data_IF_512898284721
#
_entry.id   IF_512898284721
#
_cell.length_a   1.000
_cell.length_b   1.000
_cell.length_c   1.000
_cell.angle_alpha   90.00
_cell.angle_beta   90.00
_cell.angle_gamma   90.00
#
_symmetry.space_group_name_H-M   'P 1'
#
loop_
_entity.id
_entity.type
_entity.pdbx_description
1 polymer ?
#
# COMPACT_ATOMS: atom_id res chain seq x y z
N UNK A 1 53.01 82.87 18.86
CA UNK A 1 53.05 82.23 19.61
C UNK A 1 51.60 81.24 19.06
N UNK A 2 51.62 79.96 18.55
CA UNK A 2 50.65 79.87 18.10
C UNK A 2 50.37 78.29 18.49
N UNK A 3 48.86 78.43 19.18
CA UNK A 3 48.67 76.98 19.79
C UNK A 3 48.10 76.23 18.58
N UNK A 4 48.05 75.06 18.12
CA UNK A 4 47.90 74.23 17.22
C UNK A 4 46.71 73.27 18.31
N UNK A 5 45.79 73.51 18.19
CA UNK A 5 44.72 72.11 18.99
C UNK A 5 43.95 71.22 18.02
N UNK A 6 45.19 70.08 17.66
CA UNK A 6 44.29 68.50 17.18
C UNK A 6 43.40 67.85 17.26
N UNK A 7 42.06 68.24 16.54
CA UNK A 7 41.28 67.24 16.43
C UNK A 7 41.12 66.24 16.04
N UNK A 8 40.85 64.87 17.12
CA UNK A 8 40.82 63.75 16.73
C UNK A 8 39.20 63.33 16.45
N UNK A 9 39.17 63.34 15.47
CA UNK A 9 37.72 62.23 14.63
C UNK A 9 37.79 60.85 15.16
N UNK A 10 37.06 60.37 15.73
CA UNK A 10 37.14 59.03 16.12
C UNK A 10 35.95 58.60 14.97
N UNK A 11 35.89 57.72 14.29
CA UNK A 11 35.03 57.10 13.21
C UNK A 11 35.05 55.81 14.22
N UNK A 12 33.40 55.93 14.78
CA UNK A 12 33.24 54.94 15.24
C UNK A 12 32.16 53.90 13.72
N UNK A 13 33.44 52.58 13.96
CA UNK A 13 32.57 51.61 12.52
C UNK A 13 31.86 50.86 13.29
N UNK A 14 30.16 51.03 13.22
CA UNK A 14 29.73 49.82 14.00
C UNK A 14 29.45 48.90 12.76
N UNK A 15 29.66 47.63 13.00
CA UNK A 15 30.54 46.67 12.84
C UNK A 15 28.81 45.83 13.34
N UNK A 16 27.66 46.28 11.92
CA UNK A 16 26.24 45.08 11.74
C UNK A 16 26.76 43.94 12.19
N UNK A 17 26.35 43.23 12.50
CA UNK A 17 26.57 41.64 12.53
C UNK A 17 25.21 41.16 11.61
N UNK A 18 26.30 40.50 10.23
CA UNK A 18 25.62 40.05 8.79
C UNK A 18 25.23 39.16 9.81
N UNK A 19 23.78 38.59 9.82
CA UNK A 19 22.82 37.29 10.19
C UNK A 19 22.87 36.90 8.72
N UNK A 20 23.65 35.97 8.43
CA UNK A 20 23.53 34.65 7.24
C UNK A 20 22.79 34.06 7.45
N UNK A 21 21.03 34.82 7.04
CA UNK A 21 20.09 33.51 7.41
C UNK A 21 20.51 32.22 6.18
N UNK A 22 21.05 31.32 7.10
CA UNK A 22 21.36 30.18 5.90
C UNK A 22 19.87 29.83 6.01
N UNK A 23 19.40 29.68 4.48
CA UNK A 23 17.99 29.14 4.21
C UNK A 23 18.35 27.51 4.40
N UNK A 24 18.27 26.53 4.82
CA UNK A 24 18.65 25.45 5.05
C UNK A 24 18.30 24.78 4.09
N UNK A 25 19.37 23.94 3.33
CA UNK A 25 19.02 23.18 2.22
C UNK A 25 18.01 22.74 2.18
N UNK A 26 16.97 22.32 1.28
CA UNK A 26 15.27 21.66 1.73
C UNK A 26 16.02 20.50 2.21
N UNK A 27 15.59 19.43 3.31
CA UNK A 27 15.52 18.10 3.26
C UNK A 27 15.30 17.37 2.49
N UNK A 28 16.34 16.04 2.57
CA UNK A 28 16.38 15.00 1.07
C UNK A 28 14.78 14.39 2.02
N UNK A 29 13.97 13.53 0.82
CA UNK A 29 12.96 13.11 0.95
C UNK A 29 13.02 11.62 1.97
N UNK A 30 14.35 10.94 2.51
CA UNK A 30 14.72 10.16 3.32
C UNK A 30 14.79 11.27 4.25
N UNK A 31 15.48 12.20 4.84
CA UNK A 31 15.54 12.70 6.17
C UNK A 31 13.72 13.37 6.60
N UNK A 32 12.62 13.80 5.64
CA UNK A 32 11.44 13.93 5.90
C UNK A 32 10.80 12.35 6.15
N UNK A 33 10.99 11.47 5.57
CA UNK A 33 10.47 10.16 5.77
C UNK A 33 10.78 9.82 7.46
N UNK A 34 12.29 9.67 7.87
CA UNK A 34 13.01 9.37 9.18
C UNK A 34 12.19 10.09 10.24
N UNK A 35 12.02 11.67 9.49
CA UNK A 35 11.52 12.66 10.62
C UNK A 35 9.99 11.73 10.84
N UNK A 36 8.98 11.41 10.10
CA UNK A 36 7.94 11.00 10.27
C UNK A 36 7.97 9.85 11.05
N UNK A 37 8.61 8.85 11.02
CA UNK A 37 8.92 8.00 11.75
C UNK A 37 9.66 8.01 13.47
N UNK A 38 10.60 9.23 13.31
CA UNK A 38 11.13 9.10 14.73
C UNK A 38 10.54 8.84 15.69
N UNK A 39 10.89 8.50 17.07
CA UNK A 39 10.42 7.75 18.26
C UNK A 39 9.10 6.75 18.06
N UNK A 40 8.40 6.57 16.79
CA UNK A 40 7.26 5.37 16.09
C UNK A 40 8.24 3.58 16.95
N UNK A 41 7.19 3.02 17.32
CA UNK A 41 7.21 1.72 17.93
C UNK A 41 6.91 0.87 16.60
N UNK A 42 7.40 0.72 15.44
CA UNK A 42 7.19 -0.08 14.61
C UNK A 42 8.18 0.00 13.43
N UNK A 43 7.84 -0.79 12.64
CA UNK A 43 9.05 -1.57 11.50
C UNK A 43 8.39 -1.02 9.90
N UNK A 44 8.73 0.23 9.52
CA UNK A 44 8.03 0.28 8.10
C UNK A 44 8.97 -0.24 7.25
N UNK A 45 8.62 -0.83 5.66
CA UNK A 45 9.07 -0.69 4.70
C UNK A 45 8.22 0.41 3.22
N UNK A 46 9.16 0.95 2.57
CA UNK A 46 8.73 1.37 1.60
C UNK A 46 9.49 1.11 0.25
N UNK A 47 8.61 1.52 -0.91
CA UNK A 47 8.84 1.64 -1.63
C UNK A 47 8.05 2.02 -3.27
N UNK A 48 8.73 3.05 -4.02
CA UNK A 48 8.10 4.03 -4.77
C UNK A 48 8.74 3.88 -5.80
N UNK A 49 8.46 4.14 -7.09
CA UNK A 49 8.42 4.11 -8.69
C UNK A 49 7.71 4.98 -8.99
N UNK A 50 8.13 6.19 -9.97
CA UNK A 50 7.50 7.28 -10.80
C UNK A 50 8.33 7.01 -12.26
N UNK A 51 8.41 6.77 -13.66
CA UNK A 51 9.25 6.93 -14.30
C UNK A 51 10.26 6.30 -14.30
N UNK A 52 11.84 7.32 -14.06
CA UNK A 52 13.05 7.02 -13.44
C UNK A 52 13.46 8.01 -11.86
N UNK A 53 12.09 8.40 -11.32
CA UNK A 53 12.55 8.42 -10.11
C UNK A 53 11.82 7.21 -8.70
N UNK A 54 12.86 6.89 -8.36
CA UNK A 54 12.72 5.63 -7.22
C UNK A 54 13.09 6.00 -5.53
N UNK A 55 12.27 5.39 -4.72
CA UNK A 55 12.58 5.53 -3.35
C UNK A 55 12.23 4.17 -2.68
N UNK A 56 13.51 3.68 -1.52
CA UNK A 56 13.39 2.53 -0.79
C UNK A 56 13.70 2.93 0.51
N UNK A 57 12.92 1.88 1.35
CA UNK A 57 13.20 2.15 2.41
C UNK A 57 12.74 0.45 3.30
N UNK A 58 13.83 -0.27 3.72
CA UNK A 58 13.34 -1.36 4.20
C UNK A 58 13.21 -2.89 2.76
N UNK A 59 13.71 -2.15 2.02
CA UNK A 59 13.42 -2.71 0.28
C UNK A 59 13.73 -4.50 0.35
N UNK A 60 14.12 -4.85 1.49
CA UNK A 60 14.24 -7.12 1.43
C UNK A 60 13.48 -6.86 2.93
N UNK A 61 13.05 -5.99 3.44
CA UNK A 61 12.94 -6.69 4.71
C UNK A 61 11.32 -7.65 4.25
N UNK A 62 10.69 -8.56 4.89
CA UNK A 62 10.02 -9.24 4.76
C UNK A 62 8.59 -8.72 5.89
N UNK A 63 7.59 -8.53 5.07
CA UNK A 63 6.35 -7.95 6.07
C UNK A 63 5.31 -8.72 5.84
N UNK A 64 4.40 -8.96 6.85
CA UNK A 64 2.91 -10.04 6.59
C UNK A 64 2.18 -9.12 5.60
N UNK A 65 1.49 -9.80 4.74
CA UNK A 65 0.83 -8.94 3.86
C UNK A 65 -0.41 -8.47 3.85
N UNK A 66 -0.90 -9.23 5.10
CA UNK A 66 -2.24 -9.36 5.04
C UNK A 66 -3.37 -8.93 3.83
N UNK A 67 -4.18 -8.41 3.98
CA UNK A 67 -5.41 -8.13 2.95
C UNK A 67 -4.41 -8.26 1.30
N UNK A 68 -3.87 -7.42 1.62
CA UNK A 68 -3.21 -6.98 0.29
C UNK A 68 -2.72 -8.15 -0.73
N UNK A 69 -2.38 -9.58 -0.46
CA UNK A 69 -2.44 -10.93 -0.86
C UNK A 69 -3.51 -10.79 -1.81
N UNK A 70 -4.35 -10.78 -1.40
CA UNK A 70 -5.71 -10.08 -2.48
C UNK A 70 -5.80 -10.18 -3.70
N UNK A 71 -4.67 -9.26 -3.97
CA UNK A 71 -4.03 -8.65 -5.48
C UNK A 71 -3.58 -10.04 -5.98
N UNK A 72 -2.85 -10.77 -5.16
CA UNK A 72 -2.37 -12.01 -6.00
C UNK A 72 -3.41 -12.72 -6.59
N UNK A 73 -4.37 -13.05 -5.37
CA UNK A 73 -5.96 -14.18 -5.56
C UNK A 73 -6.02 -13.59 -7.09
N UNK A 74 -6.55 -12.66 -6.84
CA UNK A 74 -7.49 -11.95 -7.71
C UNK A 74 -6.79 -11.87 -9.38
N UNK A 75 -5.35 -11.90 -9.77
CA UNK A 75 -4.19 -11.85 -10.81
C UNK A 75 -4.45 -13.43 -11.23
N UNK A 76 -4.78 -14.35 -10.20
CA UNK A 76 -4.46 -15.81 -11.10
C UNK A 76 -5.91 -16.19 -11.08
N UNK A 77 -7.11 -15.75 -11.13
CA UNK A 77 -8.31 -15.96 -10.66
C UNK A 77 -8.56 -15.14 -12.52
N UNK A 78 -8.30 -14.39 -12.68
CA UNK A 78 -8.26 -13.96 -13.86
C UNK A 78 -7.43 -14.40 -15.17
N UNK A 79 -6.02 -15.16 -14.56
CA UNK A 79 -5.36 -15.95 -15.82
C UNK A 79 -6.05 -17.02 -16.24
N UNK A 80 -6.94 -17.57 -14.99
CA UNK A 80 -7.61 -19.02 -15.26
C UNK A 80 -9.37 -18.65 -16.14
N UNK A 81 -9.82 -17.76 -15.55
CA UNK A 81 -10.72 -16.95 -16.58
C UNK A 81 -10.42 -16.71 -18.00
N UNK A 82 -9.00 -16.25 -18.10
CA UNK A 82 -8.69 -16.19 -19.63
C UNK A 82 -8.36 -17.18 -20.32
N UNK A 83 -7.71 -18.47 -19.87
CA UNK A 83 -7.41 -19.43 -20.41
C UNK A 83 -8.76 -20.41 -20.24
N UNK A 84 -9.23 -20.47 -19.59
CA UNK A 84 -11.00 -21.15 -19.79
C UNK A 84 -11.79 -20.82 -20.75
N UNK A 85 -11.85 -19.33 -21.24
CA UNK A 85 -12.75 -18.50 -22.13
C UNK A 85 -13.74 -17.99 -20.42
N UNK A 86 -14.06 -18.43 -19.48
CA UNK A 86 -14.94 -17.86 -18.61
C UNK A 86 -15.27 -16.50 -18.40
N UNK A 87 -16.47 -16.00 -18.20
CA UNK A 87 -16.78 -15.07 -18.20
C UNK A 87 -17.02 -14.24 -16.78
N UNK A 88 -16.79 -12.99 -16.65
CA UNK A 88 -17.11 -12.41 -15.33
C UNK A 88 -18.35 -12.91 -14.75
N UNK A 89 -18.93 -12.24 -15.67
CA UNK A 89 -20.56 -12.59 -14.96
C UNK A 89 -21.50 -13.93 -15.13
N UNK A 90 -20.33 -14.87 -14.97
CA UNK A 90 -20.74 -16.68 -14.65
C UNK A 90 -20.76 -16.60 -13.32
N UNK A 91 -21.94 -16.79 -12.72
CA UNK A 91 -22.42 -17.03 -11.67
C UNK A 91 -22.31 -18.69 -10.85
N UNK A 92 -21.63 -17.81 -9.96
CA UNK A 92 -21.09 -18.65 -8.38
C UNK A 92 -21.99 -18.74 -7.81
N UNK A 93 -22.49 -20.06 -7.19
CA UNK A 93 -23.47 -20.26 -6.57
C UNK A 93 -22.43 -20.64 -5.05
N UNK A 94 -22.52 -19.93 -3.96
CA UNK A 94 -21.74 -19.84 -2.34
C UNK A 94 -22.92 -20.14 -1.44
N UNK A 95 -22.81 -21.49 -0.85
CA UNK A 95 -23.43 -22.05 0.06
C UNK A 95 -23.55 -21.58 1.07
N UNK A 96 -24.35 -21.27 1.99
CA UNK A 96 -24.14 -20.63 3.41
C UNK A 96 -22.85 -20.97 4.22
N UNK A 97 -23.03 -22.57 4.37
CA UNK A 97 -21.32 -23.12 4.87
C UNK A 97 -20.16 -22.77 4.67
N UNK A 98 -20.23 -22.08 3.45
CA UNK A 98 -19.08 -21.43 2.73
C UNK A 98 -18.60 -19.97 3.59
N UNK A 99 -19.21 -19.34 3.83
CA UNK A 99 -19.28 -17.95 4.60
C UNK A 99 -19.04 -18.24 6.22
N UNK A 100 -17.57 -18.42 6.45
CA UNK A 100 -17.28 -18.75 7.68
C UNK A 100 -17.83 -17.02 8.76
N UNK A 101 -18.62 -17.29 10.27
CA UNK A 101 -19.03 -16.21 10.95
C UNK A 101 -17.99 -15.68 11.45
N UNK A 102 -16.63 -16.09 12.00
CA UNK A 102 -15.79 -15.18 13.04
C UNK A 102 -15.01 -14.95 12.03
N UNK A 103 -15.10 -13.78 10.84
CA UNK A 103 -14.25 -13.44 9.89
C UNK A 103 -14.81 -12.42 9.00
N UNK A 104 -13.87 -10.90 9.04
CA UNK A 104 -14.44 -9.87 8.11
C UNK A 104 -14.89 -10.17 7.06
N UNK A 105 -16.37 -10.02 7.02
CA UNK A 105 -16.61 -10.45 5.17
C UNK A 105 -18.17 -9.59 4.82
N UNK A 106 -18.44 -8.29 4.61
CA UNK A 106 -19.15 -8.09 3.63
C UNK A 106 -20.39 -8.74 3.13
N UNK A 107 -19.68 -9.48 2.32
CA UNK A 107 -20.66 -10.43 1.57
C UNK A 107 -21.71 -11.21 2.52
N UNK A 108 -21.12 -11.58 3.58
CA UNK A 108 -21.86 -12.60 4.43
C UNK A 108 -22.88 -11.65 5.41
N UNK A 109 -22.44 -10.08 5.63
CA UNK A 109 -23.74 -9.46 5.87
C UNK A 109 -24.39 -8.98 5.42
N UNK A 110 -24.24 -9.00 4.15
CA UNK A 110 -25.34 -8.32 3.16
C UNK A 110 -26.22 -9.39 2.76
N UNK A 111 -25.91 -10.70 3.19
CA UNK A 111 -26.69 -11.98 3.17
C UNK A 111 -26.73 -12.56 4.22
N UNK A 112 -27.48 -12.41 5.26
CA UNK A 112 -27.44 -12.98 6.40
C UNK A 112 -27.86 -14.18 6.76
N UNK A 113 -28.68 -15.11 5.57
CA UNK A 113 -29.56 -15.95 6.18
C UNK A 113 -29.52 -16.91 4.33
N UNK A 114 -29.16 -17.93 3.80
CA UNK A 114 -28.77 -18.47 3.06
C UNK A 114 -27.87 -18.75 2.02
N UNK A 115 -28.25 -19.68 0.99
CA UNK A 115 -26.84 -19.20 -0.09
C UNK A 115 -27.21 -18.01 -1.14
N UNK A 116 -26.32 -17.81 -1.69
CA UNK A 116 -26.03 -17.09 -2.77
C UNK A 116 -25.58 -17.25 -3.63
N UNK A 117 -26.26 -16.71 -4.86
CA UNK A 117 -25.64 -16.85 -6.43
C UNK A 117 -24.92 -15.15 -6.57
N UNK A 118 -23.77 -15.23 -7.05
CA UNK A 118 -22.92 -14.20 -7.12
C UNK A 118 -22.48 -14.10 -8.37
N UNK A 119 -21.91 -13.14 -9.55
CA UNK A 119 -21.71 -13.62 -10.51
C UNK A 119 -20.39 -13.09 -9.97
N UNK A 120 -19.41 -14.28 -10.84
CA UNK A 120 -17.05 -14.03 -10.39
C UNK A 120 -17.07 -12.66 -10.16
N UNK A 121 -17.17 -11.49 -11.07
CA UNK A 121 -16.81 -10.03 -11.13
C UNK A 121 -17.34 -9.72 -9.49
N UNK A 122 -18.94 -9.74 -9.11
CA UNK A 122 -19.40 -9.45 -8.08
C UNK A 122 -18.43 -10.50 -6.48
N UNK A 123 -18.39 -11.46 -6.57
CA UNK A 123 -17.16 -12.38 -5.78
C UNK A 123 -16.06 -11.47 -5.55
N UNK A 124 -15.46 -11.45 -7.12
CA UNK A 124 -13.70 -10.21 -6.85
C UNK A 124 -13.95 -9.10 -6.35
N UNK A 125 -14.96 -8.18 -7.05
CA UNK A 125 -15.37 -7.22 -6.32
C UNK A 125 -15.16 -6.78 -4.37
N UNK A 126 -16.29 -7.94 -3.92
CA UNK A 126 -16.13 -8.48 -2.55
C UNK A 126 -14.69 -8.63 -2.12
N UNK A 127 -14.24 -9.35 -2.49
CA UNK A 127 -12.85 -9.60 -2.00
C UNK A 127 -11.30 -8.36 -2.18
N UNK A 128 -11.83 -7.72 -3.48
CA UNK A 128 -10.80 -6.85 -4.22
C UNK A 128 -11.31 -5.39 -2.99
N UNK A 129 -11.87 -4.73 -3.43
CA UNK A 129 -12.61 -3.59 -2.83
C UNK A 129 -13.33 -3.75 -1.64
N UNK A 130 -13.47 -4.27 -0.90
CA UNK A 130 -14.15 -4.58 -0.15
C UNK A 130 -13.50 -5.39 1.15
N UNK A 131 -12.80 -5.84 0.28
CA UNK A 131 -11.59 -7.04 1.30
C UNK A 131 -12.33 -7.84 2.28
N UNK A 132 -13.63 -8.50 1.57
CA UNK A 132 -14.17 -9.43 1.91
C UNK A 132 -13.03 -10.74 1.93
N UNK A 133 -13.16 -11.80 3.28
CA UNK A 133 -12.20 -12.72 3.76
C UNK A 133 -13.01 -14.19 3.08
N UNK A 134 -14.28 -14.26 3.23
CA UNK A 134 -15.17 -14.99 2.87
C UNK A 134 -15.24 -15.44 1.54
N UNK A 135 -15.07 -13.83 0.86
CA UNK A 135 -15.02 -13.99 -0.60
C UNK A 135 -13.38 -14.53 -1.49
N UNK A 136 -12.44 -14.07 -0.44
CA UNK A 136 -11.23 -14.24 -0.48
C UNK A 136 -10.56 -15.86 -0.95
N UNK A 137 -11.32 -16.45 0.07
CA UNK A 137 -10.71 -18.23 0.13
C UNK A 137 -11.77 -18.85 -0.87
N UNK A 138 -12.71 -18.48 -1.01
CA UNK A 138 -14.12 -19.07 -2.34
C UNK A 138 -12.85 -18.65 -3.69
N UNK A 139 -12.50 -18.11 -3.87
CA UNK A 139 -11.47 -17.57 -4.63
C UNK A 139 -10.18 -18.11 -5.13
N UNK A 140 -9.67 -18.63 -3.53
CA UNK A 140 -8.51 -19.12 -3.57
C UNK A 140 -8.82 -20.92 -4.13
N UNK A 141 -9.92 -21.49 -3.61
CA UNK A 141 -10.45 -22.50 -3.87
C UNK A 141 -10.42 -22.84 -5.45
N UNK A 142 -11.11 -21.54 -5.95
CA UNK A 142 -11.39 -21.91 -7.26
C UNK A 142 -10.29 -21.40 -8.08
N UNK A 143 -9.09 -20.77 -7.89
CA UNK A 143 -7.46 -20.86 -7.99
C UNK A 143 -6.86 -22.30 -8.15
N UNK A 144 -7.43 -23.13 -7.36
CA UNK A 144 -7.02 -24.58 -7.12
C UNK A 144 -6.10 -24.44 -5.71
N UNK A 145 -6.27 -23.50 -4.70
CA UNK A 145 -5.72 -23.08 -3.36
C UNK A 145 -4.35 -22.23 -3.47
N UNK A 146 -4.12 -21.84 -2.36
CA UNK A 146 -3.25 -20.48 -2.02
C UNK A 146 -2.02 -20.96 -2.99
N UNK A 147 -1.70 -22.22 -3.00
CA UNK A 147 -0.36 -22.65 -3.43
C UNK A 147 -0.34 -22.71 -5.22
N UNK A 148 -1.65 -22.45 -5.66
CA UNK A 148 -1.28 -22.02 -7.05
C UNK A 148 -1.08 -20.58 -7.52
N UNK A 149 -1.48 -19.43 -6.79
CA UNK A 149 -1.82 -18.76 -6.34
C UNK A 149 -0.19 -18.20 -6.47
N UNK A 150 0.43 -18.85 -5.75
CA UNK A 150 2.14 -18.43 -5.04
C UNK A 150 2.76 -18.59 -6.70
N UNK A 151 2.28 -19.93 -6.90
CA UNK A 151 2.74 -20.60 -8.11
C UNK A 151 2.63 -19.45 -9.43
N UNK A 152 1.97 -19.19 -9.78
CA UNK A 152 1.34 -18.13 -10.47
C UNK A 152 2.24 -17.06 -10.45
N UNK A 153 2.07 -16.23 -9.91
CA UNK A 153 2.73 -14.89 -9.46
C UNK A 153 4.37 -14.74 -9.51
N UNK A 154 4.93 -16.61 -9.20
CA UNK A 154 6.58 -16.64 -9.30
C UNK A 154 7.02 -16.73 -11.13
N UNK A 155 5.84 -17.42 -11.80
CA UNK A 155 5.95 -17.33 -12.98
C UNK A 155 5.73 -15.95 -13.86
N UNK A 156 5.23 -15.26 -13.26
CA UNK A 156 5.55 -13.95 -13.81
C UNK A 156 6.66 -13.17 -13.65
N UNK A 157 7.31 -13.88 -12.92
CA UNK A 157 8.63 -12.81 -12.51
C UNK A 157 9.04 -12.42 -11.53
N UNK A 158 8.24 -12.21 -10.35
CA UNK A 158 7.83 -12.15 -9.11
C UNK A 158 8.66 -12.62 -8.41
N UNK A 159 9.83 -12.44 -7.37
CA UNK A 159 10.39 -12.99 -6.22
C UNK A 159 10.58 -11.89 -5.15
N UNK A 160 10.74 -12.36 -4.10
CA UNK A 160 10.64 -11.81 -2.93
C UNK A 160 9.76 -11.78 -2.01
N UNK A 161 8.46 -12.82 -2.10
CA UNK A 161 7.35 -12.94 -1.73
C UNK A 161 7.01 -14.68 -1.61
N UNK A 162 5.98 -14.78 -0.52
CA UNK A 162 5.63 -15.79 -0.28
C UNK A 162 4.02 -16.12 -0.07
N UNK A 163 3.12 -17.05 -0.49
CA UNK A 163 1.96 -17.23 -0.46
C UNK A 163 1.68 -18.86 0.16
N UNK A 164 1.05 -18.85 2.14
CA UNK A 164 1.32 -20.40 2.25
C UNK A 164 -0.26 -20.66 3.04
N UNK A 165 -0.92 -19.62 3.11
CA UNK A 165 -2.03 -19.66 4.24
C UNK A 165 -3.02 -18.66 3.38
N UNK A 166 -4.69 -19.54 3.52
CA UNK A 166 -5.26 -18.48 3.05
C UNK A 166 -6.74 -18.18 4.17
N UNK A 167 -7.10 -16.98 4.75
CA UNK A 167 -7.98 -16.16 4.98
C UNK A 167 -8.27 -17.03 6.34
N UNK A 168 -9.16 -18.30 6.18
CA UNK A 168 -9.46 -18.96 7.14
C UNK A 168 -8.31 -19.66 8.30
N UNK A 169 -7.18 -20.02 7.41
CA UNK A 169 -5.85 -20.41 7.99
C UNK A 169 -5.68 -19.56 9.24
N UNK A 170 -5.20 -18.10 8.59
CA UNK A 170 -4.43 -16.99 9.24
C UNK A 170 -5.47 -16.49 10.37
N UNK A 171 -7.26 -16.42 10.29
CA UNK A 171 -7.89 -16.93 11.32
C UNK A 171 -7.90 -17.04 12.63
N UNK A 172 -7.76 -18.65 12.26
CA UNK A 172 -7.46 -19.25 13.06
C UNK A 172 -6.36 -19.61 14.07
N UNK A 173 -5.05 -19.01 13.60
CA UNK A 173 -4.10 -18.70 13.99
C UNK A 173 -3.18 -17.43 13.32
N UNK A 174 -3.61 -16.53 13.87
CA UNK A 174 -2.92 -15.35 13.39
C UNK A 174 -1.47 -15.27 13.43
N UNK A 175 -0.65 -15.62 14.23
CA UNK A 175 0.77 -16.34 13.64
C UNK A 175 1.08 -16.49 11.85
N UNK A 176 0.39 -17.39 11.63
CA UNK A 176 0.36 -17.32 10.25
C UNK A 176 0.47 -16.60 8.76
N UNK A 177 0.11 -15.66 9.41
CA UNK A 177 0.02 -14.00 9.11
C UNK A 177 1.49 -13.61 8.16
N UNK A 178 2.51 -13.96 9.32
CA UNK A 178 3.70 -14.04 9.04
C UNK A 178 4.72 -14.95 7.83
N UNK A 179 3.64 -15.91 7.55
CA UNK A 179 4.31 -16.97 6.47
C UNK A 179 3.94 -16.53 5.35
N UNK A 180 2.72 -15.30 5.00
CA UNK A 180 2.49 -14.59 3.78
C UNK A 180 3.05 -13.13 4.00
N UNK A 181 4.16 -13.02 3.31
CA UNK A 181 4.92 -12.28 3.14
C UNK A 181 4.99 -11.79 1.69
N UNK A 182 5.21 -10.22 1.98
CA UNK A 182 6.24 -10.00 0.44
C UNK A 182 7.47 -8.77 1.07
N UNK A 183 8.18 -8.15 0.21
CA UNK A 183 9.18 -7.60 0.59
C UNK A 183 8.61 -6.03 -0.34
N UNK A 184 8.84 -4.91 0.24
CA UNK A 184 8.56 -3.35 -0.77
C UNK A 184 8.24 -3.24 -1.73
N UNK A 185 9.58 -3.66 -2.24
CA UNK A 185 9.91 -4.05 -3.66
C UNK A 185 9.55 -5.35 -4.85
N UNK A 186 8.97 -6.20 -4.71
CA UNK A 186 8.59 -7.30 -4.50
C UNK A 186 6.77 -6.84 -5.07
N UNK A 187 5.95 -6.12 -4.17
CA UNK A 187 4.95 -5.68 -4.05
C UNK A 187 4.50 -5.03 -5.08
N UNK A 188 5.72 -3.76 -5.13
CA UNK A 188 5.67 -2.59 -6.30
C UNK A 188 5.69 -2.81 -8.03
N UNK A 189 6.67 -4.27 -7.81
CA UNK A 189 6.89 -4.96 -8.92
C UNK A 189 5.50 -5.44 -9.35
N UNK A 190 4.98 -6.52 -8.73
CA UNK A 190 3.23 -7.05 -8.77
C UNK A 190 2.21 -5.93 -9.77
N UNK A 191 2.68 -4.76 -8.92
CA UNK A 191 1.55 -3.53 -8.86
C UNK A 191 1.93 -3.06 -10.66
N UNK A 192 3.11 -3.17 -10.70
CA UNK A 192 3.57 -2.18 -12.23
C UNK A 192 3.16 -3.88 -13.09
N UNK A 193 3.23 -5.04 -12.88
CA UNK A 193 2.89 -5.50 -13.81
C UNK A 193 0.99 -5.90 -14.27
N UNK A 194 0.04 -5.62 -13.17
CA UNK A 194 -0.99 -5.05 -13.20
C UNK A 194 -1.26 -4.28 -13.79
N UNK A 195 -0.59 -2.77 -13.52
CA UNK A 195 -1.24 -1.25 -14.32
C UNK A 195 -0.32 -1.04 -15.02
N UNK A 196 1.07 -1.79 -16.11
CA UNK A 196 1.75 -1.32 -16.64
C UNK A 196 1.04 -1.87 -18.44
N UNK A 197 1.04 -3.52 -17.92
CA UNK A 197 0.44 -4.53 -18.96
C UNK A 197 -0.60 -3.68 -19.72
N UNK A 198 -0.22 -4.12 -21.06
CA UNK A 198 -1.25 -3.39 -22.43
C UNK A 198 -2.19 -4.00 -22.24
N UNK A 199 -2.01 -5.89 -21.72
CA UNK A 199 -3.03 -6.85 -21.77
C UNK A 199 -4.65 -6.26 -21.14
N UNK A 200 -6.10 -6.98 -21.96
CA UNK A 200 -7.29 -6.37 -21.23
C UNK A 200 -7.27 -7.09 -19.99
N UNK A 201 -6.55 -8.30 -19.60
CA UNK A 201 -6.62 -9.12 -18.46
C UNK A 201 -6.60 -8.67 -17.27
N UNK A 202 -5.72 -7.62 -16.38
CA UNK A 202 -5.99 -6.95 -15.26
C UNK A 202 -6.92 -6.03 -15.68
N UNK A 203 -7.43 -5.51 -16.08
CA UNK A 203 -8.62 -4.51 -16.59
C UNK A 203 -9.88 -4.31 -15.56
N UNK A 204 -10.26 -5.60 -14.89
CA UNK A 204 -11.04 -5.49 -13.86
C UNK A 204 -10.45 -4.99 -12.48
N UNK A 205 -9.13 -5.80 -12.44
CA UNK A 205 -8.49 -5.60 -11.40
C UNK A 205 -8.24 -4.47 -10.90
N UNK A 206 -7.96 -3.25 -12.01
CA UNK A 206 -7.44 -2.13 -11.96
C UNK A 206 -8.86 -1.21 -11.30
N UNK A 207 -9.74 -1.61 -12.11
CA UNK A 207 -11.22 -1.26 -11.82
C UNK A 207 -11.59 -1.22 -10.53
N UNK A 208 -11.34 -2.27 -10.21
CA UNK A 208 -11.67 -3.04 -8.31
C UNK A 208 -10.89 -2.18 -7.49
N UNK A 209 -9.78 -2.25 -7.63
CA UNK A 209 -8.81 -1.55 -7.14
C UNK A 209 -8.75 0.08 -7.09
N UNK A 210 -9.29 0.30 -7.57
CA UNK A 210 -9.90 1.88 -7.79
C UNK A 210 -11.20 2.06 -7.07
N UNK A 211 -12.01 1.53 -6.79
CA UNK A 211 -13.21 1.34 -6.35
C UNK A 211 -13.23 0.81 -4.64
N UNK A 212 -12.10 0.69 -4.30
CA UNK A 212 -11.88 0.33 -3.21
C UNK A 212 -12.22 1.60 -1.74
N UNK A 213 -13.05 0.82 -0.64
CA UNK A 213 -14.01 1.58 -0.20
C UNK A 213 -12.99 1.67 1.66
N UNK A 214 -12.09 0.73 1.60
CA UNK A 214 -10.72 0.62 3.11
C UNK A 214 -9.81 1.38 2.89
N UNK A 215 -9.62 1.87 3.91
CA UNK A 215 -8.02 2.53 4.24
C UNK A 215 -8.41 3.99 3.57
N UNK A 216 -9.26 4.89 3.44
CA UNK A 216 -9.29 6.01 3.00
C UNK A 216 -8.73 7.01 4.28
N UNK A 217 -7.80 6.93 4.90
CA UNK A 217 -7.20 7.50 6.22
C UNK A 217 -5.72 6.93 5.90
N UNK A 218 -5.24 5.97 4.86
CA UNK A 218 -3.84 5.18 4.42
C UNK A 218 -3.67 5.99 3.53
N UNK A 219 -2.79 5.81 2.30
CA UNK A 219 -2.22 6.13 0.91
C UNK A 219 -3.36 7.37 0.34
N UNK A 220 -4.77 7.00 0.14
CA UNK A 220 -5.50 7.76 -0.36
C UNK A 220 -5.77 9.27 0.72
N UNK A 221 -5.36 9.11 1.95
CA UNK A 221 -5.56 10.42 2.80
C UNK A 221 -3.85 11.54 2.56
N UNK A 222 -3.04 10.80 2.01
CA UNK A 222 -1.47 11.31 1.67
C UNK A 222 -1.55 11.88 -0.03
N UNK A 223 -3.01 11.86 -0.44
CA UNK A 223 -2.74 12.25 -2.15
C UNK A 223 -4.05 13.21 -2.28
N UNK A 224 -3.84 14.69 -3.05
CA UNK A 224 -4.99 15.26 -3.36
C UNK A 224 -5.99 14.61 -3.85
N UNK A 225 -6.90 14.87 -3.17
CA UNK A 225 -8.70 14.67 -3.99
C UNK A 225 -9.20 14.63 -5.35
N UNK A 226 -8.08 15.84 -6.05
CA UNK A 226 -8.54 15.42 -7.39
C UNK A 226 -7.18 14.44 -8.36
N UNK A 227 -6.54 13.77 -7.71
CA UNK A 227 -5.34 12.77 -8.05
C UNK A 227 -6.47 11.74 -7.59
N UNK A 228 -6.23 10.93 -9.28
CA UNK A 228 -7.10 9.77 -9.12
C UNK A 228 -6.16 8.53 -8.19
N UNK A 229 -6.73 7.64 -7.06
CA UNK A 229 -5.90 6.39 -6.95
C UNK A 229 -6.35 5.08 -6.57
N UNK A 230 -5.78 4.08 -6.93
CA UNK A 230 -6.27 2.62 -7.25
C UNK A 230 -5.15 1.91 -5.90
N UNK A 231 -5.97 1.39 -5.28
CA UNK A 231 -5.06 0.77 -3.73
C UNK A 231 -5.57 -0.53 -2.98
N UNK A 232 -4.71 -1.22 -2.46
CA UNK A 232 -5.63 -1.87 -1.43
C UNK A 232 -5.24 -2.18 -0.21
N UNK A 233 -5.56 -2.26 0.72
CA UNK A 233 -4.96 -2.40 2.14
C UNK A 233 -5.16 -3.41 2.89
N UNK A 234 -4.10 -4.00 3.99
CA UNK A 234 -4.28 -5.03 4.26
C UNK A 234 -4.02 -4.62 6.24
N UNK A 235 -4.62 -5.45 6.95
CA UNK A 235 -4.62 -5.13 8.40
C UNK A 235 -4.84 -6.41 9.35
N UNK A 236 -4.19 -6.27 10.27
CA UNK A 236 -4.19 -7.68 11.44
C UNK A 236 -5.01 -7.28 12.44
N UNK A 237 -5.26 -7.97 12.93
CA UNK A 237 -5.63 -7.76 14.48
C UNK A 237 -4.51 -7.63 15.62
N UNK A 238 -4.46 -7.75 16.70
CA UNK A 238 -3.23 -7.27 17.94
C UNK A 238 -3.25 -8.48 18.07
N UNK A 239 -2.12 -8.80 18.64
CA UNK A 239 -1.53 -9.87 19.84
C UNK A 239 -0.60 -9.60 20.83
N UNK A 240 -1.39 -9.30 21.70
CA UNK A 240 -0.45 -8.54 23.07
C UNK A 240 -0.21 -6.82 22.98
N UNK A 241 -1.40 -6.46 22.00
CA UNK A 241 -0.88 -4.60 22.09
C UNK A 241 0.12 -4.36 20.47
N UNK A 242 0.14 -5.57 20.17
CA UNK A 242 1.29 -5.74 18.99
C UNK A 242 0.64 -5.70 17.59
N UNK A 243 0.15 -5.20 16.47
CA UNK A 243 -0.41 -5.24 15.38
C UNK A 243 0.68 -5.50 14.22
N UNK A 244 -0.07 -6.93 13.63
CA UNK A 244 1.48 -7.75 13.46
C UNK A 244 1.69 -6.55 11.99
N UNK A 245 0.56 -6.86 11.24
CA UNK A 245 0.58 -6.26 9.69
C UNK A 245 -0.70 -5.06 9.36
N UNK A 246 -0.02 -3.40 8.78
CA UNK A 246 -0.68 -2.40 8.53
C UNK A 246 -0.63 -2.03 7.17
N UNK A 247 -0.86 -2.32 5.88
CA UNK A 247 -0.59 -1.99 5.05
C UNK A 247 -1.37 -1.19 3.91
N UNK A 248 -0.83 -0.50 3.10
CA UNK A 248 -1.62 -0.02 1.89
C UNK A 248 -0.46 -0.26 0.90
N UNK A 249 -0.98 -0.49 -0.31
CA UNK A 249 -0.47 -0.44 -1.90
C UNK A 249 -1.24 0.23 -3.06
N UNK A 250 -0.73 1.12 -3.68
CA UNK A 250 -1.68 2.00 -4.76
C UNK A 250 -0.64 2.40 -5.98
N UNK A 251 -1.50 2.38 -6.84
CA UNK A 251 -1.31 3.44 -7.88
C UNK A 251 -1.65 4.83 -7.54
N UNK A 252 -1.10 6.01 -7.86
CA UNK A 252 -1.32 6.92 -7.99
C UNK A 252 -1.27 7.67 -9.66
N UNK A 253 -2.00 7.89 -10.12
CA UNK A 253 -2.25 8.77 -11.34
C UNK A 253 -2.15 10.29 -11.45
N UNK A 254 -0.23 10.24 -11.53
CA UNK A 254 0.00 11.78 -11.62
C UNK A 254 -0.32 12.96 -12.92
N UNK A 255 -0.67 13.75 -12.14
CA UNK A 255 -0.76 15.15 -13.44
C UNK A 255 -0.29 14.46 -14.62
N UNK A 256 0.91 14.74 -14.98
CA UNK A 256 1.71 14.52 -15.53
C UNK A 256 1.27 13.00 -16.62
N UNK A 257 -0.25 12.37 -16.46
CA UNK A 257 -0.26 11.09 -16.95
C UNK A 257 0.54 9.73 -16.67
N UNK A 258 1.64 9.73 -15.36
CA UNK A 258 2.67 8.65 -15.29
C UNK A 258 1.70 7.71 -14.04
N UNK A 259 2.00 6.42 -14.32
CA UNK A 259 1.74 5.80 -13.05
C UNK A 259 2.87 5.94 -12.13
N UNK A 260 2.38 6.43 -10.34
CA UNK A 260 3.16 6.20 -9.42
C UNK A 260 3.10 5.27 -8.69
N UNK A 261 4.00 4.19 -8.43
CA UNK A 261 3.44 2.88 -7.53
C UNK A 261 3.92 3.23 -6.52
N UNK A 262 3.22 2.97 -4.89
CA UNK A 262 3.76 3.43 -3.83
C UNK A 262 3.08 1.96 -2.73
N UNK A 263 4.25 1.85 -2.19
CA UNK A 263 4.13 0.24 -0.91
C UNK A 263 4.55 0.96 0.18
N UNK A 264 3.41 0.99 0.88
CA UNK A 264 4.13 1.44 2.24
C UNK A 264 3.83 0.08 3.35
N UNK A 265 4.33 -0.38 4.13
CA UNK A 265 4.18 -1.68 4.95
C UNK A 265 4.50 -1.00 6.22
N UNK A 266 3.94 -1.53 7.02
CA UNK A 266 4.28 -1.73 8.82
C UNK A 266 3.89 -2.97 9.32
N UNK A 267 5.16 -3.47 9.81
CA UNK A 267 4.55 -4.71 11.02
C UNK A 267 5.47 -4.26 11.92
N UNK A 268 4.97 -5.03 13.30
CA UNK A 268 5.60 -5.31 14.29
C UNK A 268 5.15 -3.97 15.16
N UNK A 269 4.03 -3.42 15.13
CA UNK A 269 3.80 -1.77 15.06
C UNK A 269 3.10 -1.98 17.20
N UNK A 270 3.28 -1.54 17.91
CA UNK A 270 2.80 -0.91 19.00
C UNK A 270 1.65 0.00 18.81
N UNK A 271 1.83 1.11 18.14
CA UNK A 271 1.38 2.41 17.66
C UNK A 271 -0.20 2.43 17.85
N UNK A 272 -1.15 3.35 17.68
CA UNK A 272 -2.50 3.05 17.76
C UNK A 272 -2.52 2.96 16.08
N UNK A 273 -3.83 2.28 15.57
CA UNK A 273 -4.04 1.86 13.72
C UNK A 273 -4.34 3.25 13.66
N UNK A 274 -5.17 4.55 14.11
CA UNK A 274 -4.79 5.62 13.67
C UNK A 274 -3.80 6.16 13.53
N UNK A 275 -2.46 6.09 14.14
CA UNK A 275 -1.09 6.52 14.29
C UNK A 275 -0.29 5.68 12.89
N UNK A 276 -0.69 4.36 12.55
CA UNK A 276 0.01 3.65 11.57
C UNK A 276 -0.84 4.93 10.11
N UNK A 277 -1.80 4.72 10.18
CA UNK A 277 -2.70 5.32 9.16
C UNK A 277 -2.65 6.29 8.84
N UNK A 278 -2.02 7.26 9.94
CA UNK A 278 -1.62 8.14 9.78
C UNK A 278 -0.22 8.45 9.27
N UNK A 279 1.33 7.35 9.72
CA UNK A 279 2.52 7.46 9.52
C UNK A 279 2.38 6.91 7.80
N UNK A 280 1.03 5.92 7.10
CA UNK A 280 1.44 5.71 5.35
C UNK A 280 0.58 6.48 4.72
N UNK A 281 -0.24 7.52 5.41
CA UNK A 281 -0.69 8.94 4.33
C UNK A 281 0.55 9.90 4.64
N UNK A 282 1.41 10.01 5.65
CA UNK A 282 2.51 11.13 5.74
C UNK A 282 3.47 10.94 4.68
N UNK A 283 4.16 9.43 5.01
CA UNK A 283 4.82 8.76 3.80
C UNK A 283 4.61 9.06 2.56
N UNK A 284 3.04 9.10 2.07
CA UNK A 284 2.93 8.76 0.42
C UNK A 284 2.78 10.18 0.33
N UNK A 285 2.37 11.43 1.09
CA UNK A 285 2.66 12.62 0.66
C UNK A 285 3.59 12.98 0.57
N UNK A 286 4.57 12.60 1.27
CA UNK A 286 6.29 13.13 0.83
C UNK A 286 6.58 12.74 -0.60
N UNK A 287 6.10 11.39 -0.82
CA UNK A 287 6.48 10.93 -2.11
C UNK A 287 5.77 11.43 -3.11
N UNK A 288 4.31 11.74 -3.17
CA UNK A 288 3.42 12.48 -4.12
C UNK A 288 4.47 13.89 -4.59
N UNK A 289 4.39 14.57 -3.37
CA UNK A 289 5.13 15.77 -3.51
C UNK A 289 6.38 15.92 -3.90
N UNK A 290 7.99 14.93 -3.45
CA UNK A 290 8.54 14.75 -4.50
C UNK A 290 8.45 14.31 -5.79
N UNK A 291 7.71 13.53 -6.08
CA UNK A 291 7.20 13.44 -7.63
C UNK A 291 6.87 14.25 -8.49
N UNK A 292 5.89 15.32 -7.94
CA UNK A 292 5.10 16.30 -8.67
C UNK A 292 6.37 17.46 -8.61
N UNK A 293 7.40 17.31 -7.42
CA UNK A 293 8.46 18.70 -7.80
C UNK A 293 9.47 18.34 -8.74
N UNK A 294 9.13 17.34 -9.55
CA UNK A 294 10.55 16.89 -10.50
C UNK A 294 9.66 17.00 -11.87
N UNK A 295 7.95 17.23 -11.83
CA UNK A 295 7.42 17.17 -12.78
C UNK A 295 7.09 15.62 -13.69
N UNK A 296 7.02 14.67 -12.47
CA UNK A 296 6.83 13.24 -13.02
C UNK A 296 5.08 12.75 -12.77
#
# INVERSE_FOLDING_TARGET
MINLTRLFFLFAVTLLPCRLWCAGMPSSLAERIDSILSGRRMTVGVSAECGDFSYVMNARVRFPLMSVFKVHVAMKVLADMSASGTSLDTVVHVERAMLRENTYSPLRDARPSGDVDITLAGLMRYSVAESDNNACDILIRMAGGIGQVDRYVRSLGVDGFRLMHDEDAMHRDITRCYDNWSTPEAMTRLMKIVFEGSAPLYAPLRSMMAATVTGADKIRAGVPDSIPVAHKTGSSDRIAGIKTGDNDVAVVRMPSGRNCYITVFIKDSAETDAANAAVIAAVAREIVEEVTARGL
#
